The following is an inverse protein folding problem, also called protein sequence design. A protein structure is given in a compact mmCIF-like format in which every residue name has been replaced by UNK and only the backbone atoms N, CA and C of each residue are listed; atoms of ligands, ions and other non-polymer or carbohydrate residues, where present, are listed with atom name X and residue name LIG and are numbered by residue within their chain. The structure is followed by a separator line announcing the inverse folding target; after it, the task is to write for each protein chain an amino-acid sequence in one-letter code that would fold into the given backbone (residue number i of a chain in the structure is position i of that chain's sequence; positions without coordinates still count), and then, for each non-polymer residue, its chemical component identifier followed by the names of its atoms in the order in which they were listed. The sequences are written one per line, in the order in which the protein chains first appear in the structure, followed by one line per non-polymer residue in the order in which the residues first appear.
data_IF_488501611005
#
_entry.id   IF_488501611005
#
_cell.length_a   1.000
_cell.length_b   1.000
_cell.length_c   1.000
_cell.angle_alpha   90.00
_cell.angle_beta   90.00
_cell.angle_gamma   90.00
#
_symmetry.space_group_name_H-M   'P 1'
#
loop_
_entity.id
_entity.type
_entity.pdbx_description
1 polymer ?
#
# COMPACT_ATOMS: atom_id res chain seq x y z
N UNK A 1 -10.30 12.03 8.68
CA UNK A 1 -11.85 11.12 7.93
C UNK A 1 -11.69 10.69 9.63
N UNK A 2 -11.24 10.16 10.07
CA UNK A 2 -11.25 9.14 11.40
C UNK A 2 -11.81 10.52 12.12
N UNK A 3 -10.78 10.94 12.52
CA UNK A 3 -10.94 12.76 13.31
C UNK A 3 -11.93 13.20 12.87
N UNK A 4 -12.46 13.74 11.41
CA UNK A 4 -13.55 14.52 11.01
C UNK A 4 -14.44 13.54 11.37
N UNK A 5 -15.18 12.74 11.74
CA UNK A 5 -15.95 11.61 12.14
C UNK A 5 -16.74 11.67 13.66
N UNK A 6 -15.17 12.48 13.92
CA UNK A 6 -15.30 12.35 16.00
C UNK A 6 -14.89 11.48 16.42
N UNK A 7 -14.65 10.77 15.42
CA UNK A 7 -13.55 9.34 16.67
C UNK A 7 -12.02 9.83 16.68
N UNK A 8 -11.32 9.19 17.65
CA UNK A 8 -10.85 9.63 18.41
C UNK A 8 -9.54 8.46 18.42
N UNK A 9 -8.69 8.31 17.28
CA UNK A 9 -8.02 6.43 16.79
C UNK A 9 -7.00 6.87 17.26
N UNK A 10 -6.48 5.29 18.21
CA UNK A 10 -5.63 5.24 18.46
C UNK A 10 -4.03 4.83 17.47
N UNK A 11 -2.95 5.81 17.37
CA UNK A 11 -1.85 5.63 16.55
C UNK A 11 -0.84 4.93 16.78
N UNK A 12 -1.05 3.48 16.01
CA UNK A 12 0.45 2.89 16.77
C UNK A 12 1.55 3.35 15.94
N UNK A 13 2.60 3.94 16.46
CA UNK A 13 3.94 4.68 15.59
C UNK A 13 5.07 4.03 16.34
N UNK A 14 6.09 3.95 15.58
CA UNK A 14 7.42 3.72 16.05
C UNK A 14 8.04 4.91 16.16
N UNK A 15 7.56 5.99 15.82
CA UNK A 15 8.33 7.68 16.35
C UNK A 15 6.92 8.73 16.61
N UNK A 16 6.34 8.60 17.63
CA UNK A 16 5.48 9.42 17.83
C UNK A 16 5.64 11.01 17.38
N UNK A 17 6.67 11.63 17.27
CA UNK A 17 7.37 12.89 17.37
C UNK A 17 7.07 13.14 15.73
N UNK A 18 7.40 12.46 15.41
CA UNK A 18 7.20 13.16 13.34
C UNK A 18 5.47 13.33 13.49
N UNK A 19 4.44 13.35 13.88
CA UNK A 19 3.40 13.79 14.38
C UNK A 19 3.08 15.16 14.01
N UNK A 20 1.84 15.41 12.86
CA UNK A 20 1.66 16.54 13.00
C UNK A 20 1.12 17.59 13.92
N UNK A 21 1.76 18.53 14.61
CA UNK A 21 1.17 19.46 15.72
C UNK A 21 -0.15 19.67 16.11
N UNK A 22 -0.84 19.85 14.54
CA UNK A 22 -2.76 19.49 14.83
C UNK A 22 -3.40 18.89 14.52
N UNK A 23 -2.76 17.70 14.80
CA UNK A 23 -3.36 16.05 14.61
C UNK A 23 -2.51 15.29 15.71
N UNK A 24 -1.83 15.74 16.64
CA UNK A 24 -1.59 15.36 17.79
C UNK A 24 -2.64 15.16 19.11
N UNK A 25 -3.12 16.64 19.43
CA UNK A 25 -4.70 16.56 20.39
C UNK A 25 -5.20 15.64 19.84
N UNK A 26 -5.87 15.03 18.64
CA UNK A 26 -7.06 14.80 18.30
C UNK A 26 -6.83 12.92 17.97
N UNK A 27 -5.95 12.59 18.70
CA UNK A 27 -5.51 10.93 18.73
C UNK A 27 -5.18 10.88 20.29
N UNK A 28 -4.98 9.37 20.43
CA UNK A 28 -4.32 8.74 21.14
C UNK A 28 -3.06 8.12 20.60
N UNK A 29 -1.84 7.79 21.22
CA UNK A 29 -0.45 7.44 20.54
C UNK A 29 0.30 6.40 21.24
N UNK A 30 0.19 5.33 20.93
CA UNK A 30 1.29 4.30 21.41
C UNK A 30 2.40 4.01 20.59
N UNK A 31 3.34 4.58 21.22
CA UNK A 31 4.63 4.00 20.65
C UNK A 31 5.14 2.26 20.66
N UNK A 32 5.24 2.09 19.78
CA UNK A 32 5.28 0.76 19.30
C UNK A 32 6.22 -0.02 18.14
N UNK A 33 6.78 -0.95 18.09
CA UNK A 33 7.17 -1.61 17.04
C UNK A 33 6.20 -2.32 16.60
N UNK A 34 6.23 -2.22 15.19
CA UNK A 34 4.84 -3.30 14.54
C UNK A 34 5.49 -4.56 14.57
N UNK A 35 7.08 -4.78 14.47
CA UNK A 35 7.64 -6.45 14.54
C UNK A 35 7.80 -6.88 15.76
N UNK A 36 7.25 -5.93 16.84
CA UNK A 36 7.05 -7.04 18.25
C UNK A 36 5.28 -7.23 18.60
N UNK A 37 5.27 -8.58 18.91
CA UNK A 37 3.43 -8.82 18.59
C UNK A 37 3.20 -8.50 20.03
N UNK A 38 3.95 -8.68 21.17
CA UNK A 38 3.87 -8.44 22.14
C UNK A 38 3.35 -6.90 22.56
N UNK A 39 4.11 -6.11 21.96
CA UNK A 39 3.68 -4.56 22.52
C UNK A 39 2.96 -4.16 21.70
N UNK A 40 2.19 -4.60 20.40
CA UNK A 40 1.38 -4.69 19.68
C UNK A 40 0.14 -5.09 20.73
N UNK A 41 -0.05 -6.60 20.94
CA UNK A 41 -1.07 -6.78 21.66
C UNK A 41 -1.36 -5.90 22.87
N UNK A 42 -0.51 -5.28 23.59
CA UNK A 42 -0.53 -4.26 25.34
C UNK A 42 -1.10 -3.02 24.33
N UNK A 43 -0.18 -2.60 23.58
CA UNK A 43 -0.57 -1.05 22.56
C UNK A 43 -2.50 -1.14 22.49
N UNK A 44 -3.00 -2.67 21.78
CA UNK A 44 -4.20 -2.36 21.14
C UNK A 44 -5.38 -2.77 22.00
N UNK A 45 -5.35 -3.23 23.21
CA UNK A 45 -5.98 -3.45 24.54
C UNK A 45 -7.32 -2.96 24.77
N UNK A 46 -8.24 -3.80 24.19
CA UNK A 46 -9.57 -2.59 24.17
C UNK A 46 -10.24 -1.63 23.00
N UNK A 47 -9.37 -1.73 21.73
CA UNK A 47 -9.74 -1.57 20.53
C UNK A 47 -10.85 -2.58 19.77
N UNK A 48 -11.65 -1.66 19.27
CA UNK A 48 -12.83 -2.55 19.06
C UNK A 48 -12.81 -3.11 17.83
N UNK A 49 -11.95 -2.23 16.94
CA UNK A 49 -11.40 -2.26 15.38
C UNK A 49 -9.71 -1.67 14.69
N UNK A 50 -9.01 -2.61 14.27
CA UNK A 50 -7.68 -2.01 13.64
C UNK A 50 -7.49 -2.09 12.17
N UNK A 51 -7.05 -1.06 11.60
CA UNK A 51 -6.34 -1.06 10.58
C UNK A 51 -5.26 -1.24 10.28
N UNK A 52 -4.88 -2.57 9.67
CA UNK A 52 -2.80 -2.54 9.70
C UNK A 52 -3.12 -2.42 8.41
N UNK A 53 -1.26 -2.16 8.48
CA UNK A 53 -0.42 -1.89 7.41
C UNK A 53 0.89 -2.58 8.15
N UNK A 54 1.17 -3.44 6.76
CA UNK A 54 2.31 -3.57 7.28
C UNK A 54 3.29 -3.13 7.06
N UNK A 55 4.44 -2.96 7.96
CA UNK A 55 5.76 -1.48 8.22
C UNK A 55 6.56 -1.86 7.17
N UNK A 56 7.18 -0.99 6.10
CA UNK A 56 7.89 -1.59 5.23
C UNK A 56 9.49 -1.91 6.07
N UNK A 57 10.19 -3.13 4.83
CA UNK A 57 11.12 -3.80 5.83
C UNK A 57 12.00 -2.97 6.13
N UNK A 58 12.61 -2.97 7.19
CA UNK A 58 13.81 -1.91 7.50
C UNK A 58 15.11 -2.74 7.06
N UNK A 59 15.10 -4.22 7.40
CA UNK A 59 16.82 -4.55 7.51
C UNK A 59 16.95 -5.21 6.35
N UNK A 60 17.47 -6.81 6.33
CA UNK A 60 18.33 -7.60 5.17
C UNK A 60 17.23 -8.40 4.34
N UNK A 61 16.44 -9.20 5.35
CA UNK A 61 15.15 -10.36 4.98
C UNK A 61 14.43 -9.85 5.47
N UNK A 62 13.62 -8.94 3.98
CA UNK A 62 11.77 -8.41 3.89
C UNK A 62 10.98 -9.40 3.93
N UNK A 63 11.24 -10.61 4.08
CA UNK A 63 10.06 -11.93 4.13
C UNK A 63 10.25 -12.10 5.69
N UNK A 64 11.00 -12.55 5.93
CA UNK A 64 11.21 -12.74 7.60
C UNK A 64 10.40 -11.64 8.73
N UNK A 65 10.72 -10.24 8.19
CA UNK A 65 9.97 -9.10 8.67
C UNK A 65 8.24 -9.07 8.57
N UNK A 66 8.22 -9.06 7.38
CA UNK A 66 6.64 -9.45 6.84
C UNK A 66 5.79 -10.38 7.73
N UNK A 67 6.52 -11.21 7.77
CA UNK A 67 6.08 -12.69 8.31
C UNK A 67 6.01 -12.26 10.25
N UNK A 68 6.67 -11.74 10.55
CA UNK A 68 6.73 -10.81 12.14
C UNK A 68 5.70 -10.03 12.21
N UNK A 69 5.47 -8.95 10.84
CA UNK A 69 4.28 -7.79 11.26
C UNK A 69 3.10 -8.88 11.09
N UNK A 70 3.01 -9.87 10.20
CA UNK A 70 1.57 -10.69 10.15
C UNK A 70 1.47 -11.50 11.46
N UNK A 71 2.26 -12.29 11.87
CA UNK A 71 2.45 -12.96 13.82
C UNK A 71 1.70 -11.71 14.78
N UNK A 72 2.07 -10.36 14.34
CA UNK A 72 1.91 -9.36 15.53
C UNK A 72 0.25 -8.71 14.97
N UNK A 73 0.17 -9.04 13.41
CA UNK A 73 -1.02 -8.89 13.05
C UNK A 73 -2.50 -9.78 13.91
N UNK A 74 -2.25 -11.43 13.35
CA UNK A 74 -2.87 -12.04 13.96
C UNK A 74 -3.03 -12.12 15.83
N UNK A 75 -2.11 -11.74 16.23
CA UNK A 75 -1.92 -11.37 17.86
C UNK A 75 -2.71 -10.29 18.63
N UNK A 76 -2.69 -9.46 17.52
CA UNK A 76 -3.21 -7.85 18.00
C UNK A 76 -5.13 -8.22 18.17
N UNK A 77 -5.84 -9.36 17.51
CA UNK A 77 -6.36 -9.56 16.87
C UNK A 77 -7.09 -10.81 17.86
N UNK A 78 -6.45 -11.76 18.08
CA UNK A 78 -6.62 -12.96 18.64
C UNK A 78 -6.99 -12.92 20.28
N UNK A 79 -5.32 -11.89 20.85
CA UNK A 79 -5.08 -11.44 22.22
C UNK A 79 -5.34 -10.15 22.17
N UNK A 80 -5.75 -8.97 21.66
CA UNK A 80 -5.42 -7.71 22.00
C UNK A 80 -6.91 -7.38 22.13
N UNK A 81 -8.20 -8.43 21.64
CA UNK A 81 -9.72 -7.89 21.31
C UNK A 81 -10.30 -7.28 20.28
N UNK A 82 -9.17 -6.92 19.34
CA UNK A 82 -9.67 -5.88 18.30
C UNK A 82 -10.74 -7.11 17.17
N UNK A 83 -11.90 -6.58 17.35
CA UNK A 83 -12.88 -7.82 16.89
C UNK A 83 -13.07 -7.95 14.91
N UNK A 84 -12.59 -6.73 14.51
CA UNK A 84 -12.61 -6.24 13.15
C UNK A 84 -11.48 -6.25 12.89
N UNK A 85 -10.68 -5.89 11.92
CA UNK A 85 -9.45 -6.03 10.97
C UNK A 85 -10.32 -5.24 9.28
N UNK A 86 -9.44 -4.05 9.37
CA UNK A 86 -9.02 -3.65 7.93
C UNK A 86 -7.75 -3.80 7.46
N UNK A 87 -7.26 -4.69 6.93
CA UNK A 87 -5.90 -5.18 6.28
C UNK A 87 -5.14 -4.10 5.04
N UNK A 88 -4.71 -3.11 4.96
CA UNK A 88 -4.57 -2.57 3.61
C UNK A 88 -3.32 -4.17 2.76
N UNK A 89 -3.84 -4.54 1.82
CA UNK A 89 -3.22 -5.67 0.70
C UNK A 89 -3.17 -5.57 -0.48
N UNK A 90 -2.73 -6.19 -1.09
CA UNK A 90 -1.94 -5.56 -2.52
C UNK A 90 -2.67 -6.23 -3.54
N UNK A 91 -3.28 -5.82 -5.14
CA UNK A 91 -3.15 -6.71 -5.59
C UNK A 91 -1.89 -7.18 -6.17
N UNK A 92 -2.39 -9.02 -6.18
CA UNK A 92 -1.06 -9.54 -6.68
C UNK A 92 -0.65 -10.59 -5.03
N UNK A 93 -1.15 -9.96 -4.15
CA UNK A 93 -1.33 -11.10 -2.80
C UNK A 93 -2.18 -12.13 -3.23
N UNK A 94 -3.30 -12.65 -4.17
CA UNK A 94 -3.71 -13.82 -4.43
C UNK A 94 -2.69 -14.86 -4.95
N UNK A 95 -1.77 -14.63 -5.54
CA UNK A 95 -0.89 -15.45 -6.46
C UNK A 95 -0.19 -15.84 -5.16
N UNK A 96 0.09 -15.76 -3.69
CA UNK A 96 0.66 -16.17 -2.65
C UNK A 96 1.89 -16.32 -2.72
N UNK A 97 2.86 -16.53 -3.57
CA UNK A 97 4.50 -16.62 -3.76
C UNK A 97 4.78 -15.94 -5.28
N UNK A 98 6.01 -15.25 -5.41
CA UNK A 98 6.23 -14.75 -6.79
C UNK A 98 6.00 -13.40 -7.02
N UNK A 99 5.76 -13.02 -6.17
CA UNK A 99 5.25 -10.96 -6.29
C UNK A 99 6.15 -10.39 -5.37
N UNK A 100 7.47 -10.85 -5.08
CA UNK A 100 8.23 -10.02 -3.93
C UNK A 100 8.26 -9.59 -2.87
N UNK A 101 7.95 -8.57 -2.54
CA UNK A 101 7.50 -8.20 -1.10
C UNK A 101 5.86 -8.35 -1.02
N UNK A 102 5.43 -8.49 -2.02
CA UNK A 102 3.67 -8.49 -1.67
C UNK A 102 3.19 -10.22 -1.30
N UNK A 103 4.27 -11.11 -1.32
CA UNK A 103 3.95 -12.17 -0.79
C UNK A 103 4.15 -12.26 0.81
N UNK A 104 4.52 -11.14 1.30
CA UNK A 104 4.72 -10.52 2.81
C UNK A 104 3.28 -10.50 3.21
N UNK A 105 2.61 -9.49 2.07
CA UNK A 105 1.30 -9.31 2.18
C UNK A 105 0.09 -10.08 2.01
N UNK A 106 0.55 -11.06 1.40
CA UNK A 106 -0.30 -12.26 1.54
C UNK A 106 0.08 -13.56 2.71
N UNK A 107 0.81 -13.60 3.14
CA UNK A 107 1.23 -14.04 4.35
C UNK A 107 0.54 -13.59 5.51
N UNK A 108 0.29 -11.98 5.48
CA UNK A 108 -0.59 -11.56 6.54
C UNK A 108 -1.82 -11.61 6.09
N UNK A 109 -2.00 -12.10 4.67
CA UNK A 109 -3.72 -12.55 4.90
C UNK A 109 -4.12 -13.67 5.20
N UNK A 110 -2.78 -14.45 4.95
CA UNK A 110 -3.26 -16.10 5.66
C UNK A 110 -3.41 -15.71 7.46
N UNK A 111 -2.59 -15.09 7.97
CA UNK A 111 -2.75 -15.14 9.13
C UNK A 111 -3.33 -14.82 10.11
N UNK A 112 -4.27 -13.49 9.28
CA UNK A 112 -5.79 -12.66 10.29
C UNK A 112 -6.62 -13.78 9.29
N UNK A 113 -6.65 -13.83 8.38
CA UNK A 113 -7.49 -15.63 8.18
C UNK A 113 -7.90 -16.92 8.88
N UNK A 114 -6.46 -16.81 9.53
CA UNK A 114 -6.84 -17.90 10.28
C UNK A 114 -7.61 -17.83 11.94
N UNK A 115 -7.90 -16.25 12.39
CA UNK A 115 -8.21 -16.18 13.48
C UNK A 115 -9.99 -16.19 13.43
N UNK A 116 -10.79 -15.70 14.58
CA UNK A 116 -11.41 -15.57 14.56
C UNK A 116 -12.37 -14.31 13.99
N UNK A 117 -11.25 -13.54 14.11
CA UNK A 117 -11.73 -12.01 13.91
C UNK A 117 -12.59 -11.67 12.89
N UNK A 118 -13.28 -10.65 12.30
CA UNK A 118 -14.21 -10.04 10.98
C UNK A 118 -12.69 -9.46 10.20
N UNK A 119 -12.60 -9.65 9.23
CA UNK A 119 -11.63 -9.33 8.33
C UNK A 119 -11.74 -9.04 6.86
N UNK A 120 -11.49 -7.70 6.11
CA UNK A 120 -11.36 -7.31 5.30
C UNK A 120 -9.93 -6.81 4.52
N UNK A 121 -9.66 -7.66 3.50
CA UNK A 121 -8.03 -7.64 3.05
C UNK A 121 -8.74 -6.37 1.89
N UNK A 122 -8.56 -5.10 1.79
CA UNK A 122 -8.45 -4.37 0.90
C UNK A 122 -7.12 -4.05 -0.22
N UNK A 123 -7.34 -4.56 -1.31
CA UNK A 123 -6.15 -5.44 -2.71
C UNK A 123 -6.28 -4.06 -3.32
N UNK A 124 -5.40 -3.45 -2.78
CA UNK A 124 -4.99 -1.78 -3.45
C UNK A 124 -4.40 -2.01 -5.32
N UNK A 125 -5.01 -1.14 -6.12
CA UNK A 125 -4.23 -1.07 -6.97
C UNK A 125 -2.81 -0.47 -7.03
N UNK A 126 -1.92 0.14 -8.16
CA UNK A 126 -0.68 0.83 -8.03
C UNK A 126 -1.12 2.32 -7.63
N UNK A 127 -0.23 2.46 -6.37
CA UNK A 127 -0.28 3.84 -5.88
C UNK A 127 0.25 4.58 -6.62
N UNK A 128 -0.51 5.94 -6.78
CA UNK A 128 -0.27 7.30 -7.59
C UNK A 128 0.90 7.92 -7.01
N UNK A 129 1.20 7.83 -5.64
CA UNK A 129 2.29 8.23 -5.50
C UNK A 129 3.70 7.40 -5.57
N UNK A 130 3.58 6.58 -6.10
CA UNK A 130 4.74 5.88 -6.31
C UNK A 130 5.51 6.71 -7.95
N UNK A 131 4.68 7.32 -8.41
CA UNK A 131 5.51 8.29 -9.33
C UNK A 131 6.49 9.41 -8.52
N UNK A 132 6.19 9.77 -7.37
CA UNK A 132 7.10 10.46 -6.47
C UNK A 132 8.09 9.98 -6.26
N UNK A 133 8.91 8.38 -6.46
CA UNK A 133 9.58 8.08 -6.69
C UNK A 133 10.57 8.21 -8.23
N UNK A 134 10.05 8.91 -8.77
CA UNK A 134 10.68 9.08 -10.25
C UNK A 134 10.65 10.35 -10.31
N UNK A 135 11.33 11.46 -9.65
CA UNK A 135 10.46 12.64 -9.79
C UNK A 135 11.60 13.08 -10.58
N UNK A 136 13.68 12.74 -10.22
CA UNK A 136 13.83 13.52 -11.15
C UNK A 136 13.82 12.79 -12.35
N UNK A 137 13.37 11.36 -12.80
CA UNK A 137 13.06 10.96 -14.33
C UNK A 137 12.14 12.01 -14.81
N UNK A 138 10.97 12.64 -14.49
CA UNK A 138 10.06 13.23 -14.92
C UNK A 138 10.87 14.30 -14.82
N UNK A 139 11.25 15.59 -13.96
CA UNK A 139 11.94 16.19 -14.26
C UNK A 139 12.83 16.33 -15.57
N UNK A 140 13.61 14.87 -15.82
CA UNK A 140 14.42 14.85 -17.28
C UNK A 140 13.31 14.14 -18.60
N UNK A 141 12.32 14.49 -18.51
CA UNK A 141 11.25 14.35 -20.00
C UNK A 141 10.52 12.87 -19.78
N UNK A 142 11.14 12.06 -18.45
CA UNK A 142 11.32 10.59 -18.65
C UNK A 142 10.46 9.85 -17.72
N UNK A 143 9.70 8.70 -17.82
CA UNK A 143 9.52 7.72 -17.27
C UNK A 143 10.39 6.72 -17.27
N UNK A 144 10.47 5.70 -16.32
CA UNK A 144 11.39 4.42 -16.64
C UNK A 144 10.98 3.74 -15.52
N UNK A 145 10.43 2.62 -16.13
CA UNK A 145 9.52 1.31 -16.13
C UNK A 145 10.09 -0.34 -16.55
N UNK A 146 9.55 -1.21 -15.70
CA UNK A 146 10.07 -2.38 -15.64
C UNK A 146 9.01 -3.07 -16.00
N UNK A 147 7.45 -2.73 -16.61
CA UNK A 147 6.99 -3.59 -17.25
C UNK A 147 6.46 -3.14 -18.45
N UNK A 148 5.83 -4.03 -19.06
CA UNK A 148 5.66 -3.24 -20.54
C UNK A 148 4.79 -1.96 -20.40
N UNK A 149 5.16 -1.35 -21.51
CA UNK A 149 4.57 0.20 -21.82
C UNK A 149 2.68 0.06 -21.81
N UNK A 150 2.49 -0.90 -22.55
CA UNK A 150 1.33 -0.78 -22.91
C UNK A 150 0.42 -2.20 -22.06
N UNK A 151 0.92 -2.60 -21.46
CA UNK A 151 0.52 -3.08 -20.00
C UNK A 151 -0.52 -2.20 -18.94
N UNK A 152 -2.01 -2.90 -19.12
CA UNK A 152 -2.75 -1.65 -18.38
C UNK A 152 -3.13 -2.68 -17.04
N UNK A 153 -2.87 -1.84 -15.56
CA UNK A 153 -3.11 -2.15 -14.51
C UNK A 153 -3.53 -1.47 -13.58
N UNK A 154 -4.38 -1.96 -12.61
CA UNK A 154 -5.50 -0.91 -11.74
C UNK A 154 -4.49 0.09 -10.97
N UNK A 155 -4.49 1.23 -11.52
CA UNK A 155 -4.03 2.22 -10.45
C UNK A 155 -5.20 2.88 -9.35
N UNK A 156 -4.21 3.32 -8.23
CA UNK A 156 -5.38 4.01 -7.51
C UNK A 156 -4.68 5.39 -6.22
N UNK A 157 -5.27 6.32 -6.18
CA UNK A 157 -5.09 7.13 -4.70
C UNK A 157 -5.06 6.65 -3.69
N UNK A 158 -3.78 6.93 -2.69
CA UNK A 158 -4.12 6.23 -1.03
C UNK A 158 -4.62 7.44 -0.55
N UNK A 159 -5.66 8.53 -0.61
CA UNK A 159 -6.40 8.89 -0.44
C UNK A 159 -7.82 8.03 -0.30
N UNK A 160 -8.02 7.54 -1.52
CA UNK A 160 -9.22 6.75 -1.76
C UNK A 160 -9.30 5.47 -0.91
N UNK A 161 -8.17 4.93 -0.78
CA UNK A 161 -7.88 3.90 0.00
C UNK A 161 -8.21 4.27 1.55
N UNK A 162 -7.39 5.44 1.96
CA UNK A 162 -7.96 6.04 3.20
C UNK A 162 -9.33 5.84 3.38
N UNK A 163 -10.35 6.50 2.70
CA UNK A 163 -11.87 6.93 2.21
C UNK A 163 -12.49 5.24 2.71
N UNK A 164 -12.15 4.66 1.82
CA UNK A 164 -12.43 2.88 1.87
C UNK A 164 -12.57 2.57 3.34
N UNK A 165 -11.31 2.45 3.45
CA UNK A 165 -10.45 2.42 5.39
C UNK A 165 -11.50 2.42 6.06
N UNK A 166 -11.36 4.04 6.12
CA UNK A 166 -12.28 4.28 7.57
C UNK A 166 -13.72 4.35 7.33
N UNK A 167 -14.10 4.30 6.08
CA UNK A 167 -15.65 3.44 5.81
C UNK A 167 -16.11 2.68 6.51
N UNK A 168 -15.09 1.79 5.90
CA UNK A 168 -15.62 0.35 7.14
C UNK A 168 -14.98 0.09 8.32
N UNK A 169 -13.82 0.81 9.19
CA UNK A 169 -13.66 1.00 10.64
C UNK A 169 -14.97 1.61 11.17
N UNK A 170 -16.20 2.61 10.38
CA UNK A 170 -16.88 3.36 11.19
C UNK A 170 -17.99 2.74 10.90
N UNK A 171 -18.26 1.75 9.83
CA UNK A 171 -19.79 0.95 9.87
C UNK A 171 -19.81 0.49 10.76
N UNK A 172 -18.99 -0.95 11.12
CA UNK A 172 -19.12 -1.42 12.96
C UNK A 172 -19.93 -2.71 12.36
N UNK A 173 -20.61 -2.82 11.61
CA UNK A 173 -21.64 -4.12 11.02
C UNK A 173 -21.62 -5.13 10.34
N UNK A 174 -20.02 -4.98 10.12
CA UNK A 174 -19.72 -6.38 9.05
C UNK A 174 -18.93 -7.36 9.59
N UNK A 175 -19.36 -8.19 9.20
CA UNK A 175 -18.89 -9.67 9.92
C UNK A 175 -18.07 -10.52 8.56
N UNK A 176 -17.16 -11.60 8.98
CA UNK A 176 -16.72 -12.73 8.38
C UNK A 176 -15.58 -12.14 7.88
N UNK A 177 -15.33 -12.98 6.67
CA UNK A 177 -13.56 -12.75 5.92
C UNK A 177 -14.27 -12.18 4.34
N UNK A 178 -13.68 -11.01 4.01
CA UNK A 178 -13.88 -10.10 2.66
C UNK A 178 -12.85 -9.79 2.00
N UNK A 179 -12.81 -10.26 0.90
CA UNK A 179 -11.51 -9.30 0.10
C UNK A 179 -12.26 -7.63 -0.60
N UNK A 180 -11.66 -6.90 -0.97
CA UNK A 180 -12.60 -6.05 -1.48
C UNK A 180 -11.08 -5.39 -2.62
N UNK A 181 -11.28 -5.18 -3.97
CA UNK A 181 -10.16 -4.07 -4.71
C UNK A 181 -10.46 -3.03 -4.08
N UNK A 182 -9.50 -2.01 -4.25
CA UNK A 182 -9.57 -0.80 -3.75
C UNK A 182 -8.98 -0.13 -5.19
N UNK A 183 -9.74 0.31 -6.30
CA UNK A 183 -8.57 0.66 -7.49
C UNK A 183 -9.31 2.19 -7.81
N UNK A 184 -8.72 2.91 -8.60
CA UNK A 184 -9.04 4.77 -9.04
C UNK A 184 -10.02 4.12 -10.05
N UNK A 185 -10.18 5.48 -10.84
CA UNK A 185 -11.94 5.41 -12.07
C UNK A 185 -11.00 4.37 -13.62
N UNK A 186 -9.68 4.27 -13.61
CA UNK A 186 -9.31 3.19 -14.58
C UNK A 186 -7.91 2.55 -14.71
N UNK A 187 -7.76 1.05 -15.83
CA UNK A 187 -6.59 0.34 -15.55
C UNK A 187 -5.94 1.52 -16.32
N UNK A 188 -4.89 1.83 -16.03
CA UNK A 188 -3.72 2.56 -16.88
C UNK A 188 -2.72 1.78 -17.38
N UNK A 189 -2.03 1.71 -18.91
CA UNK A 189 -0.77 1.32 -19.22
C UNK A 189 0.06 2.71 -18.74
N UNK A 190 1.75 2.13 -18.85
CA UNK A 190 2.43 3.68 -18.50
C UNK A 190 2.96 4.53 -19.55
N UNK A 191 1.65 3.97 -20.92
CA UNK A 191 1.67 5.22 -21.96
C UNK A 191 1.19 5.88 -21.67
N UNK A 192 -0.42 5.38 -20.92
CA UNK A 192 -1.72 6.11 -20.51
C UNK A 192 -0.95 7.01 -19.36
N UNK A 193 -0.32 6.42 -18.60
CA UNK A 193 0.40 7.54 -17.48
C UNK A 193 1.03 8.34 -18.20
N UNK A 194 2.07 8.31 -18.67
CA UNK A 194 2.59 9.42 -19.56
C UNK A 194 1.98 10.06 -20.32
N UNK A 195 1.09 10.32 -20.65
CA UNK A 195 0.41 11.03 -21.81
C UNK A 195 -0.55 12.21 -20.47
N UNK A 196 -0.91 11.38 -19.81
CA UNK A 196 -1.62 12.31 -18.55
C UNK A 196 -0.96 13.29 -17.41
N UNK A 197 0.29 12.39 -17.17
CA UNK A 197 1.39 12.96 -15.98
C UNK A 197 1.67 14.51 -16.72
N UNK A 198 2.18 14.26 -18.84
CA UNK A 198 2.52 15.08 -19.00
C UNK A 198 1.41 16.21 -19.13
N UNK A 199 0.23 16.10 -19.55
CA UNK A 199 -0.53 17.30 -19.90
C UNK A 199 -0.59 17.63 -18.69
N UNK A 200 -0.04 17.01 -17.29
CA UNK A 200 -0.80 17.62 -15.62
C UNK A 200 0.95 18.60 -15.52
N UNK A 201 1.79 18.18 -16.09
CA UNK A 201 2.87 19.23 -15.50
C UNK A 201 3.53 19.76 -16.64
N UNK A 202 2.93 19.94 -17.74
CA UNK A 202 2.96 21.01 -18.93
C UNK A 202 4.62 20.32 -19.79
N UNK A 203 4.52 19.40 -19.31
CA UNK A 203 6.10 18.94 -20.15
C UNK A 203 5.97 17.68 -21.12
N UNK A 204 6.48 17.02 -22.05
CA UNK A 204 5.82 15.35 -22.82
C UNK A 204 7.11 14.79 -21.51
N UNK A 205 6.71 13.62 -21.78
CA UNK A 205 7.31 12.29 -21.20
C UNK A 205 7.19 11.27 -22.00
N UNK A 206 8.23 11.17 -22.28
CA UNK A 206 8.51 9.73 -22.74
C UNK A 206 8.60 8.23 -21.74
N UNK A 207 8.54 6.94 -22.42
CA UNK A 207 7.86 5.72 -21.21
C UNK A 207 9.83 5.45 -21.62
N UNK A 208 10.48 4.98 -20.70
CA UNK A 208 11.69 4.09 -20.94
C UNK A 208 11.63 2.78 -20.42
N UNK A 209 11.25 1.41 -21.11
CA UNK A 209 11.25 0.09 -20.38
C UNK A 209 12.84 -0.09 -20.33
N UNK A 210 13.16 -0.24 -18.99
CA UNK A 210 14.70 -0.25 -18.78
C UNK A 210 14.52 -1.65 -18.61
N UNK A 211 15.96 -2.73 -18.73
CA UNK A 211 16.29 -3.86 -18.16
C UNK A 211 16.02 -4.17 -16.55
N UNK A 212 15.65 -5.09 -16.40
CA UNK A 212 15.57 -5.81 -14.60
C UNK A 212 17.09 -5.65 -13.99
N UNK A 213 18.48 -5.37 -14.74
CA UNK A 213 19.31 -5.27 -14.32
C UNK A 213 19.72 -3.90 -13.99
N UNK A 214 19.25 -3.27 -14.62
CA UNK A 214 19.35 -1.73 -14.24
C UNK A 214 18.50 -1.03 -13.08
N UNK A 215 17.66 -1.47 -13.38
CA UNK A 215 16.97 -1.16 -12.03
C UNK A 215 17.45 -2.28 -10.59
N UNK A 216 18.01 -3.13 -10.59
CA UNK A 216 18.45 -3.99 -9.71
C UNK A 216 20.04 -3.01 -9.25
N UNK A 217 21.07 -2.69 -10.24
CA UNK A 217 21.61 -1.02 -10.15
C UNK A 217 21.65 -0.31 -9.32
N UNK A 218 20.51 -0.09 -9.79
CA UNK A 218 20.15 1.36 -8.98
C UNK A 218 19.86 1.33 -7.85
N UNK A 219 18.69 0.39 -7.25
CA UNK A 219 18.37 -0.28 -6.24
C UNK A 219 19.89 -0.59 -5.18
N UNK A 220 20.82 -1.27 -5.62
CA UNK A 220 21.84 -1.42 -4.74
C UNK A 220 22.62 -0.07 -4.66
N UNK A 221 22.66 0.88 -5.46
CA UNK A 221 22.88 2.18 -5.22
C UNK A 221 22.75 2.79 -4.14
N UNK A 222 21.49 2.68 -3.97
CA UNK A 222 21.50 3.05 -2.72
C UNK A 222 21.43 2.71 -1.38
N UNK A 223 22.51 1.69 -1.54
CA UNK A 223 22.71 0.55 -0.65
C UNK A 223 22.02 -0.41 0.32
N UNK A 224 21.12 -1.04 -0.57
CA UNK A 224 20.05 -2.27 -0.42
C UNK A 224 20.63 -3.19 -0.87
N UNK A 225 20.28 -4.20 0.66
CA UNK A 225 21.03 -5.86 0.27
C UNK A 225 20.20 -5.89 -0.86
N UNK A 226 20.88 -7.41 -1.42
CA UNK A 226 20.75 -8.15 -2.42
C UNK A 226 19.38 -8.67 -2.29
N UNK A 227 18.50 -8.92 -1.35
CA UNK A 227 17.52 -9.50 -0.60
C UNK A 227 16.54 -9.16 -0.64
N UNK A 228 16.83 -7.07 -0.24
CA UNK A 228 15.82 -6.33 -0.62
C UNK A 228 15.83 -6.04 -2.36
N UNK A 229 17.14 -6.00 -2.84
CA UNK A 229 16.56 -5.54 -4.28
C UNK A 229 15.65 -6.93 -4.84
N UNK A 230 15.99 -8.31 -4.73
CA UNK A 230 14.67 -8.83 -5.41
C UNK A 230 13.67 -8.97 -4.69
N UNK A 231 13.33 -8.58 -3.87
CA UNK A 231 11.72 -8.56 -3.31
C UNK A 231 11.25 -7.24 -3.65
N UNK A 232 12.06 -6.30 -3.98
CA UNK A 232 11.34 -4.65 -4.76
C UNK A 232 11.27 -5.07 -5.87
N UNK A 233 12.07 -5.49 -7.13
CA UNK A 233 12.03 -6.56 -8.39
C UNK A 233 10.61 -6.69 -8.57
N UNK A 234 10.93 -7.97 -7.48
CA UNK A 234 10.16 -9.05 -7.88
C UNK A 234 8.35 -8.52 -7.54
N UNK A 235 7.99 -7.36 -6.71
CA UNK A 235 6.78 -6.47 -6.91
C UNK A 235 6.40 -6.63 -8.40
N UNK A 236 7.42 -5.68 -9.54
CA UNK A 236 7.41 -5.68 -10.71
C UNK A 236 7.04 -6.72 -11.78
N UNK A 237 7.98 -7.86 -11.48
CA UNK A 237 8.51 -9.03 -12.18
C UNK A 237 7.05 -10.04 -11.72
N UNK A 238 6.67 -9.76 -11.27
CA UNK A 238 5.57 -11.18 -10.55
C UNK A 238 4.63 -10.85 -11.07
N UNK A 239 4.20 -9.83 -11.74
CA UNK A 239 3.29 -9.55 -12.90
C UNK A 239 3.10 -9.69 -14.02
N UNK A 240 4.83 -10.28 -14.65
CA UNK A 240 5.29 -10.73 -16.13
C UNK A 240 4.06 -11.73 -16.21
N UNK A 241 4.48 -12.22 -17.70
CA UNK A 241 3.36 -13.35 -17.85
C UNK A 241 1.65 -13.38 -18.32
N UNK A 242 1.00 -12.26 -17.60
CA UNK A 242 -0.22 -11.87 -18.20
C UNK A 242 -1.13 -11.79 -16.78
N UNK A 243 -0.93 -12.09 -15.71
CA UNK A 243 -1.26 -12.08 -14.26
C UNK A 243 -2.64 -11.07 -14.37
N UNK A 244 -3.62 -11.80 -14.42
CA UNK A 244 -5.39 -11.06 -13.90
C UNK A 244 -5.47 -11.00 -12.89
N UNK A 245 -5.83 -10.28 -12.13
CA UNK A 245 -6.10 -9.87 -10.83
C UNK A 245 -7.42 -10.77 -10.33
N UNK A 246 -7.28 -11.66 -9.03
CA UNK A 246 -8.89 -12.34 -8.98
C UNK A 246 -9.80 -11.38 -8.93
N UNK A 247 -9.67 -9.64 -8.02
CA UNK A 247 -10.85 -9.05 -8.19
C UNK A 247 -10.59 -8.16 -9.48
N UNK A 248 -11.44 -7.82 -10.40
CA UNK A 248 -11.65 -6.89 -11.53
C UNK A 248 -12.16 -6.23 -11.25
N UNK A 249 -12.12 -4.69 -11.80
CA UNK A 249 -12.57 -3.80 -11.75
C UNK A 249 -13.97 -3.54 -11.99
N UNK A 250 -14.67 -3.21 -11.04
CA UNK A 250 -16.25 -3.04 -10.91
C UNK A 250 -16.51 -2.10 -9.94
N UNK A 251 -18.08 -1.85 -10.41
CA UNK A 251 -18.75 -0.19 -9.60
C UNK A 251 -18.21 -0.26 -8.54
N UNK A 252 -17.78 -1.38 -7.28
CA UNK A 252 -17.79 -1.60 -5.79
C UNK A 252 -16.24 -1.30 -5.65
N UNK A 253 -15.20 -1.83 -6.86
CA UNK A 253 -14.30 -1.56 -6.41
C UNK A 253 -13.15 0.03 -6.76
N UNK A 254 -14.17 0.37 -7.56
CA UNK A 254 -14.11 1.75 -8.13
C UNK A 254 -14.27 2.96 -7.60
N UNK A 255 -12.81 4.08 -7.33
CA UNK A 255 -13.28 5.34 -6.48
C UNK A 255 -12.63 6.40 -7.33
N UNK A 256 -12.96 7.37 -7.03
CA UNK A 256 -12.82 8.48 -7.88
C UNK A 256 -12.18 9.55 -7.98
N UNK A 257 -10.54 9.28 -7.62
CA UNK A 257 -9.78 10.18 -7.63
C UNK A 257 -8.86 9.67 -8.82
N UNK A 258 -8.98 10.66 -10.01
CA UNK A 258 -7.88 10.25 -11.48
C UNK A 258 -6.81 10.52 -11.06
N UNK A 259 -5.70 10.25 -11.74
CA UNK A 259 -4.71 10.35 -12.24
C UNK A 259 -4.13 12.10 -12.84
N UNK A 260 -4.82 12.08 -12.90
CA UNK A 260 -4.64 13.81 -13.58
C UNK A 260 -4.98 15.36 -12.73
N UNK A 261 -6.59 14.55 -12.03
CA UNK A 261 -6.36 15.35 -10.19
C UNK A 261 -5.53 15.01 -9.95
N UNK A 262 -4.80 14.25 -9.29
CA UNK A 262 -4.11 13.67 -8.28
C UNK A 262 -2.81 14.14 -8.84
N UNK A 263 -1.88 14.26 -10.10
CA UNK A 263 -1.03 14.57 -10.59
C UNK A 263 -0.79 16.15 -11.00
N UNK A 264 -2.00 16.81 -11.06
CA UNK A 264 -1.86 17.89 -11.04
C UNK A 264 -1.80 18.88 -9.62
N UNK A 265 -2.50 18.74 -8.63
CA UNK A 265 -2.84 18.88 -7.51
C UNK A 265 -1.48 18.52 -6.49
N UNK A 266 -1.04 17.02 -6.60
CA UNK A 266 0.42 16.55 -6.03
C UNK A 266 1.49 16.38 -6.22
N UNK A 267 1.84 15.94 -7.64
CA UNK A 267 2.78 15.73 -8.26
C UNK A 267 3.15 16.92 -8.81
N UNK A 268 2.54 17.44 -9.73
CA UNK A 268 3.05 18.97 -10.60
C UNK A 268 3.62 20.07 -9.44
N UNK A 269 3.43 20.12 -8.07
CA UNK A 269 3.75 20.83 -7.19
C UNK A 269 5.86 20.45 -6.62
N UNK A 270 6.17 19.39 -6.25
CA UNK A 270 6.96 18.18 -6.29
C UNK A 270 8.12 19.01 -7.34
N UNK A 271 7.48 18.53 -8.73
CA UNK A 271 8.10 18.87 -9.31
C UNK A 271 9.11 20.71 -10.09
N UNK A 272 8.12 21.57 -9.75
CA UNK A 272 8.38 22.83 -9.47
C UNK A 272 9.75 23.14 -8.84
#
# INVERSE_FOLDING_TARGET
MLISAGVKPLLLLRDPDGLAPDVRPEVDVAKVDLLDPHSVVRAVAGVDSLYWVDPPPAGDDPLAEYELAAESAAKAVSEGGAARVVFQSSVGAEKRRGMGEIDGLAATEVALNATDAHVLHLRCGYFFTNLEYQLDAIRAGMLQVLLPVNQPMPWVSPRDIAEVAAGRLLSGEWSGRHIQAVHGPADLSWQQVAGIVSGAVGKPLEVERIPEEAMRKTLAGFGMSAAKVDSLVGMSTGFLGGFVPEQQRSILSTTPTTLAEWAYSRLRPLLA
#
